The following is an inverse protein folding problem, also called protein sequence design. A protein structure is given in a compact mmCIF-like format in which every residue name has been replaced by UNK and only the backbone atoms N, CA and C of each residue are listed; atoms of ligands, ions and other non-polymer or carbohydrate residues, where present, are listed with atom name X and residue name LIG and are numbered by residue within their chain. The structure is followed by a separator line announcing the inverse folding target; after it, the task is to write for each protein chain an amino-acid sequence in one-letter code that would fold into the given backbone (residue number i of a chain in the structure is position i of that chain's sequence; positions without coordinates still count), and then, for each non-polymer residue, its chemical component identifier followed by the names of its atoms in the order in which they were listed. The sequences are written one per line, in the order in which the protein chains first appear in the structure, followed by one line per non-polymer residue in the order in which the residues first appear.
data_IF_907093050595
#
_entry.id   IF_907093050595
#
_cell.length_a   1.000
_cell.length_b   1.000
_cell.length_c   1.000
_cell.angle_alpha   90.00
_cell.angle_beta   90.00
_cell.angle_gamma   90.00
#
_symmetry.space_group_name_H-M   'P 1'
#
loop_
_entity.id
_entity.type
_entity.pdbx_description
1 polymer ?
#
# COMPACT_ATOMS: atom_id res chain seq x y z
N UNK A 1 7.89 -3.17 -37.10
CA UNK A 1 7.20 -4.10 -36.70
C UNK A 1 7.39 -4.25 -34.94
N UNK A 2 6.73 -4.00 -34.17
CA UNK A 2 7.17 -4.13 -32.64
C UNK A 2 6.55 -5.63 -32.19
N UNK A 3 7.53 -6.25 -31.73
CA UNK A 3 7.17 -7.53 -31.29
C UNK A 3 6.15 -7.77 -29.94
N UNK A 4 4.89 -8.16 -29.97
CA UNK A 4 4.09 -7.80 -28.74
C UNK A 4 4.80 -9.07 -27.62
N UNK A 5 5.88 -8.57 -26.65
CA UNK A 5 5.88 -9.15 -25.61
C UNK A 5 4.93 -9.61 -24.63
N UNK A 6 4.93 -10.98 -24.43
CA UNK A 6 4.31 -11.68 -23.97
C UNK A 6 4.49 -11.04 -22.52
N UNK A 7 3.56 -10.65 -21.50
CA UNK A 7 4.12 -10.37 -19.97
C UNK A 7 4.35 -11.52 -19.29
N UNK A 8 4.95 -12.39 -19.46
CA UNK A 8 5.22 -13.58 -18.64
C UNK A 8 6.70 -13.36 -18.46
N UNK A 9 7.44 -13.01 -19.24
CA UNK A 9 9.26 -12.63 -18.84
C UNK A 9 9.83 -11.44 -18.70
N UNK A 10 8.80 -10.84 -18.07
CA UNK A 10 9.45 -9.18 -17.68
C UNK A 10 9.39 -9.31 -15.87
N UNK A 11 10.31 -8.40 -15.23
CA UNK A 11 10.50 -8.77 -13.79
C UNK A 11 9.15 -8.26 -13.45
N UNK A 12 8.96 -9.30 -12.05
CA UNK A 12 7.93 -8.19 -11.24
C UNK A 12 8.19 -7.19 -10.62
N UNK A 13 7.59 -6.27 -10.81
CA UNK A 13 7.59 -4.65 -10.12
C UNK A 13 6.83 -4.75 -8.98
N UNK A 14 7.67 -4.50 -7.52
CA UNK A 14 6.75 -4.39 -6.00
C UNK A 14 7.32 -3.62 -5.61
N UNK A 15 6.22 -2.38 -5.23
CA UNK A 15 5.92 -1.59 -4.34
C UNK A 15 5.96 -1.94 -2.66
N UNK A 16 6.55 -1.73 -1.96
CA UNK A 16 6.31 -2.38 -0.57
C UNK A 16 6.36 -0.71 0.00
N UNK A 17 5.33 -1.10 1.21
CA UNK A 17 5.58 0.13 1.89
C UNK A 17 5.31 -0.56 3.46
N UNK A 18 6.01 -0.23 4.27
CA UNK A 18 5.73 -0.46 5.75
C UNK A 18 5.82 0.56 6.81
N UNK A 19 5.37 0.34 7.90
CA UNK A 19 5.69 1.56 9.06
C UNK A 19 5.04 2.80 8.64
N UNK A 20 3.71 3.26 8.03
CA UNK A 20 3.17 3.95 7.73
C UNK A 20 2.90 4.79 8.84
N UNK A 21 2.00 4.89 10.01
CA UNK A 21 2.06 5.26 11.16
C UNK A 21 0.81 6.57 11.09
N UNK A 22 -0.13 6.14 10.13
CA UNK A 22 -0.88 7.35 9.49
C UNK A 22 -2.23 7.39 10.82
N UNK A 23 -2.90 8.63 10.93
CA UNK A 23 -3.52 8.82 11.66
C UNK A 23 -5.13 9.04 11.16
N UNK A 24 -6.01 8.88 11.99
CA UNK A 24 -7.58 9.63 11.51
C UNK A 24 -7.51 10.74 11.04
N UNK A 25 -7.06 11.86 11.49
CA UNK A 25 -6.59 12.82 11.25
C UNK A 25 -5.53 13.19 10.27
N UNK A 26 -5.89 14.46 9.42
CA UNK A 26 -4.77 14.53 8.58
C UNK A 26 -3.79 15.68 9.17
N UNK A 27 -3.42 15.97 10.69
CA UNK A 27 -2.77 16.50 11.04
C UNK A 27 -2.77 15.58 12.28
N UNK A 28 -2.31 14.43 12.38
CA UNK A 28 -1.65 13.63 12.99
C UNK A 28 0.13 13.37 12.78
N UNK A 29 0.36 13.43 14.41
CA UNK A 29 2.12 13.61 14.20
C UNK A 29 2.63 12.46 14.96
N UNK A 30 3.79 11.95 14.47
CA UNK A 30 4.32 11.18 14.85
C UNK A 30 5.74 11.73 15.09
N UNK A 31 6.51 11.78 16.68
CA UNK A 31 7.59 11.96 16.80
C UNK A 31 7.69 13.58 16.45
N UNK A 32 6.58 14.50 16.05
CA UNK A 32 6.77 15.77 15.75
C UNK A 32 6.39 15.84 14.07
N UNK A 33 6.87 14.78 13.45
CA UNK A 33 6.48 14.70 12.26
C UNK A 33 5.34 14.21 11.56
N UNK A 34 4.66 14.84 10.31
CA UNK A 34 3.60 14.59 10.16
C UNK A 34 3.94 13.34 8.90
N UNK A 35 3.07 12.67 9.86
CA UNK A 35 3.14 10.96 8.57
C UNK A 35 2.16 11.50 7.75
N UNK A 36 1.24 11.70 7.23
CA UNK A 36 0.20 12.03 6.19
C UNK A 36 1.03 12.76 5.19
N UNK A 37 1.61 14.10 5.72
CA UNK A 37 2.37 14.08 4.74
C UNK A 37 3.91 13.64 3.96
N UNK A 38 4.11 12.95 4.65
CA UNK A 38 5.50 12.00 4.62
C UNK A 38 5.46 11.35 3.86
N UNK A 39 4.17 10.33 4.65
CA UNK A 39 3.36 9.26 3.37
C UNK A 39 3.21 9.72 1.60
N UNK A 40 2.71 10.86 1.43
CA UNK A 40 2.40 11.78 0.48
C UNK A 40 3.47 11.77 -0.30
N UNK A 41 4.72 12.31 0.18
CA UNK A 41 5.72 12.54 -0.53
C UNK A 41 6.12 11.42 -1.40
N UNK A 42 6.28 9.71 -0.37
CA UNK A 42 6.80 9.07 -1.01
C UNK A 42 6.10 8.29 -2.32
N UNK A 43 4.76 8.96 -1.99
CA UNK A 43 3.49 8.24 -3.32
C UNK A 43 3.92 9.40 -4.82
N UNK A 44 4.12 10.64 -4.29
CA UNK A 44 4.28 11.46 -5.13
C UNK A 44 5.61 11.39 -6.16
N UNK A 45 6.30 10.53 -5.09
CA UNK A 45 7.89 10.58 -5.71
C UNK A 45 8.17 9.18 -6.58
N UNK A 46 7.32 8.48 -6.22
CA UNK A 46 6.88 6.77 -7.12
C UNK A 46 6.53 7.23 -8.16
N UNK A 47 5.42 8.34 -8.37
CA UNK A 47 4.30 8.77 -9.67
C UNK A 47 5.25 9.48 -10.37
N UNK A 48 6.17 10.40 -9.75
CA UNK A 48 7.30 11.25 -10.68
C UNK A 48 8.09 10.33 -11.30
N UNK A 49 8.65 9.10 -10.45
CA UNK A 49 9.43 8.12 -11.13
C UNK A 49 8.93 7.22 -12.33
N UNK A 50 7.58 7.25 -13.15
CA UNK A 50 7.31 6.60 -13.70
C UNK A 50 7.07 4.91 -13.41
N UNK A 51 7.17 4.80 -12.16
CA UNK A 51 7.65 3.46 -11.27
C UNK A 51 6.35 2.74 -11.19
N UNK A 52 5.40 2.27 -12.39
CA UNK A 52 4.40 1.70 -12.34
C UNK A 52 4.38 0.20 -11.74
N UNK A 53 4.14 0.05 -10.34
CA UNK A 53 4.47 -1.18 -9.75
C UNK A 53 2.95 -2.43 -10.34
N UNK A 54 3.42 -3.77 -10.57
CA UNK A 54 2.34 -4.72 -10.72
C UNK A 54 1.46 -4.77 -9.68
N UNK A 55 2.19 -4.88 -8.48
CA UNK A 55 1.53 -4.87 -7.25
C UNK A 55 1.49 -3.80 -5.93
N UNK A 56 1.09 -3.81 -4.78
CA UNK A 56 1.52 -2.85 -3.81
C UNK A 56 1.51 -3.79 -2.24
N UNK A 57 2.79 -4.05 -1.38
CA UNK A 57 2.38 -4.92 -0.18
C UNK A 57 3.01 -3.40 1.10
N UNK A 58 1.67 -3.99 1.54
CA UNK A 58 1.32 -3.12 2.69
C UNK A 58 1.88 -3.83 4.06
N UNK A 59 3.15 -4.08 4.36
CA UNK A 59 3.22 -5.28 5.10
C UNK A 59 4.30 -4.40 7.27
N UNK A 60 2.88 -3.86 7.43
CA UNK A 60 3.00 -3.42 8.86
C UNK A 60 2.43 -2.01 9.76
N UNK A 61 2.17 -1.99 10.33
CA UNK A 61 2.02 -0.41 11.10
C UNK A 61 1.90 0.39 10.24
N UNK A 62 0.76 -0.12 10.12
CA UNK A 62 -0.03 0.88 8.32
C UNK A 62 -0.93 2.38 9.58
N UNK A 63 -1.28 2.16 10.83
CA UNK A 63 -2.01 2.87 11.74
C UNK A 63 -1.77 3.20 12.70
N UNK A 64 -0.89 4.30 13.27
CA UNK A 64 -1.01 4.64 14.48
C UNK A 64 -1.67 4.72 15.81
N UNK A 65 -3.25 5.07 15.25
CA UNK A 65 -4.30 4.79 16.59
C UNK A 65 -5.40 3.74 16.15
N UNK A 66 -4.77 2.89 15.17
CA UNK A 66 -5.24 1.68 14.90
C UNK A 66 -6.97 2.16 14.81
N UNK A 67 -7.25 3.46 14.31
CA UNK A 67 -8.69 3.56 13.71
C UNK A 67 -9.06 3.59 12.22
N UNK A 68 -9.89 3.11 12.14
CA UNK A 68 -10.94 2.30 10.44
C UNK A 68 -10.88 4.04 9.32
N UNK A 69 -10.77 5.16 9.93
CA UNK A 69 -10.38 6.24 9.40
C UNK A 69 -9.09 6.09 8.73
N UNK A 70 -7.52 5.83 9.79
CA UNK A 70 -6.47 5.39 9.38
C UNK A 70 -6.39 5.08 7.82
N UNK A 71 -7.20 3.43 7.83
CA UNK A 71 -7.11 2.41 7.05
C UNK A 71 -7.70 3.06 5.71
N UNK A 72 -8.88 3.76 5.91
CA UNK A 72 -9.48 4.24 4.81
C UNK A 72 -8.50 5.51 4.22
N UNK A 73 -8.17 6.33 4.86
CA UNK A 73 -7.37 7.21 3.64
C UNK A 73 -5.98 6.55 3.18
N UNK A 74 -5.36 5.74 4.11
CA UNK A 74 -4.46 4.83 3.09
C UNK A 74 -4.74 3.99 1.90
N UNK A 75 -5.94 3.50 2.15
CA UNK A 75 -6.48 3.27 0.85
C UNK A 75 -6.97 4.05 -0.07
N UNK A 76 -7.62 5.31 0.53
CA UNK A 76 -7.86 6.18 -1.10
C UNK A 76 -6.35 7.03 -1.31
N UNK A 77 -5.42 7.05 -1.29
CA UNK A 77 -4.27 8.06 -1.51
C UNK A 77 -3.49 7.03 -2.32
N UNK A 78 -3.63 5.16 -1.94
CA UNK A 78 -3.34 4.33 -3.09
C UNK A 78 -3.98 3.72 -4.11
N UNK A 79 -5.46 4.45 -4.16
CA UNK A 79 -6.30 4.12 -5.01
C UNK A 79 -5.91 4.64 -6.53
N UNK A 80 -5.09 5.70 -6.72
CA UNK A 80 -4.61 5.96 -8.00
C UNK A 80 -3.43 5.46 -8.62
N UNK A 81 -2.75 3.72 -7.77
CA UNK A 81 -2.02 2.97 -8.90
C UNK A 81 -3.04 2.08 -9.59
N UNK A 82 -4.16 1.70 -9.37
CA UNK A 82 -4.61 0.63 -9.69
C UNK A 82 -4.21 -0.48 -10.07
N UNK A 83 -3.76 -1.19 -9.26
CA UNK A 83 -3.12 -2.23 -8.91
C UNK A 83 -3.21 -3.26 -7.92
N UNK A 84 -3.19 -4.51 -8.00
CA UNK A 84 -3.72 -5.42 -6.81
C UNK A 84 -2.90 -4.72 -5.36
N UNK A 85 -3.24 -4.84 -4.12
CA UNK A 85 -3.06 -4.79 -2.97
C UNK A 85 -2.85 -5.56 -1.64
N UNK A 86 -2.10 -5.60 -1.33
CA UNK A 86 -1.50 -6.83 -0.20
C UNK A 86 -1.58 -6.50 1.04
N UNK A 87 -2.25 -6.71 2.38
CA UNK A 87 -1.49 -6.41 3.68
C UNK A 87 -0.70 -6.71 4.56
N UNK A 88 -0.09 -7.24 5.48
CA UNK A 88 0.39 -7.93 6.50
C UNK A 88 -0.31 -6.62 7.98
N UNK A 89 -0.89 -7.09 8.97
CA UNK A 89 -1.02 -5.93 10.21
C UNK A 89 0.58 -6.17 10.88
N UNK A 90 0.94 -4.93 11.06
CA UNK A 90 1.89 -4.64 12.39
C UNK A 90 1.57 -4.75 14.08
N UNK A 91 2.10 -4.71 15.23
CA UNK A 91 1.74 -4.65 15.77
C UNK A 91 0.93 -3.01 16.65
N UNK A 92 1.21 -2.43 15.81
CA UNK A 92 -0.17 -0.91 16.15
C UNK A 92 -1.46 -0.95 15.30
N UNK A 93 -1.51 -2.28 14.67
CA UNK A 93 -2.78 -2.44 13.44
C UNK A 93 -3.68 -3.39 14.25
N UNK A 94 -5.00 -3.43 14.70
CA UNK A 94 -5.94 -4.04 14.35
C UNK A 94 -6.20 -5.16 13.35
N UNK A 95 -5.95 -6.55 13.63
CA UNK A 95 -6.27 -7.02 12.28
C UNK A 95 -6.76 -7.21 11.82
N UNK A 96 -8.18 -7.36 12.31
CA UNK A 96 -9.57 -7.77 12.20
C UNK A 96 -10.54 -6.20 11.52
N UNK A 97 -10.13 -5.27 12.18
CA UNK A 97 -10.48 -3.62 11.63
C UNK A 97 -9.44 -3.64 10.33
N UNK A 98 -8.40 -4.05 10.65
CA UNK A 98 -7.65 -3.39 9.03
C UNK A 98 -8.10 -4.35 7.99
N UNK A 99 -8.51 -5.75 8.41
CA UNK A 99 -8.99 -6.91 7.12
C UNK A 99 -10.85 -5.91 6.73
N UNK A 100 -11.64 -6.11 7.54
CA UNK A 100 -12.91 -5.25 7.07
C UNK A 100 -12.68 -4.14 6.83
N UNK A 101 -11.96 -3.38 6.96
CA UNK A 101 -11.57 -1.88 6.12
C UNK A 101 -11.02 -2.22 4.78
N UNK A 102 -10.21 -2.94 4.57
CA UNK A 102 -9.63 -2.80 3.20
C UNK A 102 -10.29 -4.19 2.25
N UNK A 103 -11.08 -5.03 3.00
CA UNK A 103 -12.05 -6.14 2.09
C UNK A 103 -13.63 -5.25 1.49
N UNK A 104 -13.72 -3.75 2.43
CA UNK A 104 -14.98 -3.44 1.66
C UNK A 104 -13.85 -2.00 0.98
N UNK A 105 -12.86 -2.06 0.44
CA UNK A 105 -12.73 -1.12 -0.23
C UNK A 105 -11.42 -1.61 -1.42
N UNK A 106 -11.94 -3.37 -1.92
CA UNK A 106 -11.57 -4.37 -2.71
C UNK A 106 -10.12 -4.47 -2.54
N UNK A 107 -9.52 -4.23 -1.21
CA UNK A 107 -7.89 -4.76 -1.45
C UNK A 107 -7.96 -6.18 -1.41
N UNK A 108 -7.34 -6.77 -1.94
CA UNK A 108 -6.66 -8.69 -1.29
C UNK A 108 -6.29 -8.69 -0.06
N UNK A 109 -6.14 -9.73 0.98
CA UNK A 109 -5.61 -10.06 1.50
C UNK A 109 -5.01 -11.79 2.00
N UNK A 110 -4.56 -12.13 0.53
CA UNK A 110 -3.93 -12.90 0.35
C UNK A 110 -2.36 -13.45 0.87
N UNK A 111 -2.42 -14.43 1.89
CA UNK A 111 -1.26 -14.65 2.27
C UNK A 111 -0.03 -15.26 1.73
N UNK A 112 -0.54 -15.51 0.47
CA UNK A 112 0.18 -15.84 -0.87
C UNK A 112 -0.21 -15.87 -2.40
N UNK A 113 0.86 -15.37 -3.17
CA UNK A 113 0.59 -14.50 -4.09
C UNK A 113 1.71 -15.11 -5.10
N UNK A 114 0.85 -16.15 -6.28
CA UNK A 114 1.92 -16.60 -7.75
C UNK A 114 1.71 -15.10 -8.24
N UNK A 115 2.83 -15.35 -8.59
CA UNK A 115 3.31 -13.64 -9.97
C UNK A 115 3.78 -14.28 -11.21
N UNK A 116 3.81 -15.80 -11.12
CA UNK A 116 4.64 -16.58 -12.25
C UNK A 116 6.46 -15.81 -12.73
N UNK A 117 5.97 -15.26 -13.06
CA UNK A 117 8.00 -14.75 -13.85
C UNK A 117 8.74 -13.86 -12.46
N UNK A 118 8.52 -14.71 -11.43
CA UNK A 118 9.65 -14.39 -10.48
C UNK A 118 10.95 -14.42 -10.44
N UNK A 119 11.85 -14.05 -11.16
CA UNK A 119 13.24 -14.41 -11.32
C UNK A 119 14.70 -13.35 -10.22
#
# INVERSE_FOLDING_TARGET
MAAIMHSADLPVKILQITDSHLFAGSTGRLMGLDTNASFQAVLDLIIANERRPDLILLTGDLAQDSSEEAYAHMATQLSNFKVPLYCLPGNHDKPRLMRETFEKLGFSQDSEIDTGAWQ
#
